data_IF_231190369669
#
_entry.id   IF_231190369669
#
_cell.length_a   1.000
_cell.length_b   1.000
_cell.length_c   1.000
_cell.angle_alpha   90.00
_cell.angle_beta   90.00
_cell.angle_gamma   90.00
#
_symmetry.space_group_name_H-M   'P 1'
#
loop_
_entity.id
_entity.type
_entity.pdbx_description
1 polymer ?
#
# COMPACT_ATOMS: atom_id res chain seq x y z
N UNK A 1 -11.06 -1.14 -12.77
CA UNK A 1 -10.78 0.04 -11.44
C UNK A 1 -9.40 0.42 -11.48
N UNK A 2 -8.75 1.58 -11.59
CA UNK A 2 -7.53 1.80 -12.20
C UNK A 2 -7.01 1.16 -9.94
N UNK A 3 -5.47 0.27 -10.06
CA UNK A 3 -5.04 0.15 -9.20
C UNK A 3 -4.55 1.34 -8.45
N UNK A 4 -4.85 1.36 -7.28
CA UNK A 4 -4.65 2.47 -5.90
C UNK A 4 -2.99 2.91 -6.45
N UNK A 5 -2.30 3.75 -6.56
CA UNK A 5 -1.18 4.06 -6.43
C UNK A 5 -0.51 4.17 -5.09
N UNK A 6 0.63 3.87 -4.52
CA UNK A 6 1.31 3.61 -3.07
C UNK A 6 1.33 5.12 -2.47
N UNK A 7 1.01 6.26 -3.78
CA UNK A 7 0.95 7.97 -3.31
C UNK A 7 -0.31 7.65 -2.60
N UNK A 8 -1.35 7.45 -3.18
CA UNK A 8 -2.72 7.63 -2.35
C UNK A 8 -3.28 6.59 -0.97
N UNK A 9 -2.30 5.78 -1.05
CA UNK A 9 -2.02 4.80 0.31
C UNK A 9 -1.55 5.67 1.61
N UNK A 10 -0.15 6.13 1.26
CA UNK A 10 0.28 7.10 2.45
C UNK A 10 -0.62 8.18 2.24
N UNK A 11 -1.71 8.92 1.34
CA UNK A 11 -2.55 9.95 1.32
C UNK A 11 -3.49 9.44 2.13
N UNK A 12 -4.09 8.50 2.74
CA UNK A 12 -5.46 8.12 3.25
C UNK A 12 -5.17 8.38 4.76
N UNK A 13 -6.00 9.23 5.55
CA UNK A 13 -6.22 9.06 6.41
C UNK A 13 -6.59 7.58 7.22
N UNK A 14 -5.73 7.29 8.29
CA UNK A 14 -5.98 6.23 9.13
C UNK A 14 -7.17 5.52 9.46
N UNK A 15 -8.40 6.43 9.31
CA UNK A 15 -10.04 6.07 9.46
C UNK A 15 -10.52 5.63 8.08
N UNK A 16 -9.82 5.95 6.93
CA UNK A 16 -10.53 5.37 5.11
C UNK A 16 -9.37 4.53 5.35
N UNK A 17 -7.91 4.12 5.59
CA UNK A 17 -7.13 2.96 5.29
C UNK A 17 -8.72 1.44 5.71
N UNK A 18 -8.99 1.34 6.56
CA UNK A 18 -9.75 0.28 7.18
C UNK A 18 -10.87 -0.24 6.26
N UNK A 19 -11.49 0.90 5.46
CA UNK A 19 -12.59 1.11 4.13
C UNK A 19 -11.76 0.32 2.92
N UNK A 20 -10.84 1.00 2.93
CA UNK A 20 -10.33 0.94 1.57
C UNK A 20 -9.33 -0.66 1.23
N UNK A 21 -8.97 -1.22 2.34
CA UNK A 21 -8.63 -2.65 2.94
C UNK A 21 -9.65 -3.38 2.62
N UNK A 22 -10.92 -3.41 2.59
CA UNK A 22 -12.46 -4.08 3.00
C UNK A 22 -12.17 -4.06 1.28
N UNK A 23 -12.57 -2.99 1.51
CA UNK A 23 -12.67 -2.84 -0.46
C UNK A 23 -12.03 -3.00 -1.62
N UNK A 24 -10.58 -3.07 -1.25
CA UNK A 24 -9.50 -3.87 -1.81
C UNK A 24 -9.44 -5.60 -2.13
N UNK A 25 -10.02 -5.91 -1.07
CA UNK A 25 -10.00 -7.01 -0.16
C UNK A 25 -11.26 -8.26 -1.19
N UNK A 26 -12.42 -7.38 -1.11
CA UNK A 26 -14.01 -7.74 -2.05
C UNK A 26 -13.66 -7.79 -3.30
N UNK A 27 -12.83 -6.85 -4.15
CA UNK A 27 -12.43 -6.49 -5.14
C UNK A 27 -11.07 -7.81 -5.59
N UNK A 28 -10.55 -8.67 -5.06
CA UNK A 28 -9.09 -9.46 -5.03
C UNK A 28 -8.21 -8.14 -5.73
N UNK A 29 -7.89 -7.52 -5.24
CA UNK A 29 -7.50 -5.97 -5.62
C UNK A 29 -6.34 -6.32 -4.98
N UNK A 30 -6.31 -6.12 -3.92
CA UNK A 30 -5.42 -6.46 -2.41
C UNK A 30 -4.14 -7.32 -3.08
N UNK A 31 -3.99 -8.47 -3.06
CA UNK A 31 -2.98 -9.01 -3.94
C UNK A 31 -1.90 -8.41 -4.90
N UNK A 32 -2.94 -7.99 -5.89
CA UNK A 32 -1.84 -7.16 -6.78
C UNK A 32 -1.22 -6.09 -6.03
N UNK A 33 -1.87 -5.36 -5.09
CA UNK A 33 -1.17 -3.89 -4.82
C UNK A 33 0.00 -4.50 -3.82
N UNK A 34 -0.50 -5.49 -3.08
CA UNK A 34 0.61 -6.46 -2.23
C UNK A 34 1.59 -6.21 -2.99
N UNK A 35 1.58 -7.23 -4.20
CA UNK A 35 3.35 -7.64 -5.16
C UNK A 35 3.61 -6.11 -5.58
N UNK A 36 2.75 -4.73 -5.57
CA UNK A 36 3.22 -3.83 -6.40
C UNK A 36 4.27 -3.30 -4.86
N UNK A 37 4.04 -2.74 -3.98
CA UNK A 37 4.49 -2.33 -3.07
C UNK A 37 5.49 -3.34 -2.70
N UNK A 38 5.81 -4.40 -2.55
CA UNK A 38 6.80 -5.11 -2.37
C UNK A 38 7.60 -5.01 -3.66
N UNK A 39 7.37 -4.72 -4.54
CA UNK A 39 8.59 -4.65 -5.66
C UNK A 39 8.60 -3.02 -5.82
N UNK A 40 7.76 -2.13 -5.05
CA UNK A 40 8.30 -0.70 -5.06
C UNK A 40 9.47 -1.09 -4.00
N UNK A 41 9.20 -1.77 -2.49
CA UNK A 41 10.30 -2.05 -1.29
C UNK A 41 11.65 -2.66 -1.81
N UNK A 42 11.81 -3.34 -3.11
CA UNK A 42 12.89 -3.98 -3.58
C UNK A 42 13.58 -2.82 -4.50
N UNK A 43 13.10 -1.47 -4.75
CA UNK A 43 13.40 -0.67 -5.57
C UNK A 43 14.71 -0.09 -5.29
N UNK A 44 15.78 0.39 -6.06
CA UNK A 44 16.66 1.04 -5.74
C UNK A 44 16.58 2.51 -5.43
N UNK A 45 15.95 3.15 -5.59
CA UNK A 45 15.18 4.51 -5.37
C UNK A 45 14.97 4.63 -4.01
N UNK A 46 15.56 5.51 -3.29
CA UNK A 46 15.28 5.33 -1.72
C UNK A 46 14.04 6.15 -1.49
N UNK A 47 13.33 7.02 -2.68
CA UNK A 47 11.91 7.85 -2.26
C UNK A 47 11.06 6.44 -2.70
N UNK A 48 11.32 5.95 -3.35
CA UNK A 48 10.06 4.88 -3.90
C UNK A 48 9.78 3.80 -2.47
N UNK A 49 11.10 3.13 -2.51
CA UNK A 49 11.10 2.22 -0.99
C UNK A 49 10.48 3.01 0.33
N UNK A 50 10.59 3.97 0.51
CA UNK A 50 9.99 4.58 2.00
C UNK A 50 8.79 5.09 1.44
N UNK A 51 7.92 5.42 0.65
CA UNK A 51 7.08 5.80 0.43
C UNK A 51 5.90 3.91 0.46
N UNK A 52 6.71 3.26 -0.34
CA UNK A 52 6.12 1.45 -0.13
C UNK A 52 5.98 1.45 1.86
N UNK A 53 7.20 1.46 2.24
CA UNK A 53 7.21 1.33 3.95
C UNK A 53 6.18 2.21 4.35
N UNK A 54 6.10 3.45 4.09
CA UNK A 54 4.82 3.90 4.55
C UNK A 54 3.45 3.43 4.56
N UNK A 55 3.34 3.49 3.17
CA UNK A 55 1.71 2.47 2.39
C UNK A 55 1.74 0.86 3.98
N UNK A 56 2.62 0.05 3.56
CA UNK A 56 2.60 -0.85 4.14
C UNK A 56 2.48 -0.50 5.92
N UNK A 57 2.95 0.26 6.23
CA UNK A 57 3.10 0.69 7.64
C UNK A 57 1.50 1.08 7.71
N UNK A 58 0.95 1.74 7.12
CA UNK A 58 -0.62 2.11 6.87
C UNK A 58 -1.08 1.20 6.89
N UNK A 59 -1.22 0.33 6.13
CA UNK A 59 -2.15 -1.20 5.69
C UNK A 59 -1.97 -1.82 6.63
N UNK A 60 -0.94 -1.60 8.09
CA UNK A 60 -1.29 -2.33 9.40
C UNK A 60 -0.36 -3.78 9.36
N UNK A 61 0.42 -3.35 8.44
CA UNK A 61 1.70 -4.68 8.10
C UNK A 61 2.99 -3.92 8.89
N UNK A 62 3.71 -3.68 9.94
CA UNK A 62 4.45 -3.64 10.53
C UNK A 62 5.74 -3.88 10.69
N UNK A 63 5.69 -5.07 10.08
CA UNK A 63 6.87 -5.82 9.74
C UNK A 63 7.96 -5.59 8.53
N UNK A 64 7.18 -5.02 7.66
CA UNK A 64 7.64 -4.60 7.14
C UNK A 64 8.40 -3.05 6.75
N UNK A 65 7.97 -2.52 8.19
CA UNK A 65 8.18 -0.87 8.17
C UNK A 65 9.30 -0.71 9.00
#
# INVERSE_FOLDING_TARGET
MPLPSPEDIVALSSEHVAQFITDQSSSKTLSVLMKHLNEQLMSPDAPTRETARQALNRLGFPEYA
#
